data_IF_464095806230
#
_entry.id   IF_464095806230
#
_cell.length_a   1.000
_cell.length_b   1.000
_cell.length_c   1.000
_cell.angle_alpha   90.00
_cell.angle_beta   90.00
_cell.angle_gamma   90.00
#
_symmetry.space_group_name_H-M   'P 1'
#
loop_
_entity.id
_entity.type
_entity.pdbx_description
1 polymer ?
#
# COMPACT_ATOMS: atom_id res chain seq x y z
N UNK A 1 -29.52 -35.28 -19.70
CA UNK A 1 -28.74 -34.60 -20.24
C UNK A 1 -28.57 -33.04 -19.49
N UNK A 2 -28.08 -33.36 -18.57
CA UNK A 2 -27.45 -31.56 -18.22
C UNK A 2 -27.06 -31.54 -16.92
N UNK A 3 -25.80 -31.73 -16.99
CA UNK A 3 -24.96 -31.39 -15.31
C UNK A 3 -24.92 -30.47 -14.64
N UNK A 4 -25.82 -30.44 -13.52
CA UNK A 4 -25.41 -28.96 -12.60
C UNK A 4 -24.01 -28.96 -12.00
N UNK A 5 -23.31 -28.37 -12.29
CA UNK A 5 -22.23 -28.25 -11.80
C UNK A 5 -22.20 -27.43 -10.55
N UNK A 6 -22.26 -27.91 -9.50
CA UNK A 6 -21.78 -26.89 -8.23
C UNK A 6 -20.91 -26.78 -8.02
N UNK A 7 -21.06 -25.37 -7.89
CA UNK A 7 -19.54 -24.48 -7.59
C UNK A 7 -19.90 -24.63 -6.19
N UNK A 8 -18.60 -25.17 -5.68
CA UNK A 8 -18.27 -25.43 -4.13
C UNK A 8 -18.15 -24.49 -3.49
N UNK A 9 -19.34 -23.76 -2.77
CA UNK A 9 -19.14 -23.10 -1.77
C UNK A 9 -17.69 -23.36 -0.89
N UNK A 10 -17.00 -22.54 -0.53
CA UNK A 10 -15.50 -22.40 -0.27
C UNK A 10 -16.39 -23.04 1.71
N UNK A 11 -15.54 -24.16 2.01
CA UNK A 11 -16.20 -25.00 3.00
C UNK A 11 -15.74 -23.94 4.61
N UNK A 12 -16.51 -23.84 5.06
CA UNK A 12 -16.15 -22.15 5.71
C UNK A 12 -15.14 -23.21 6.98
N UNK A 13 -13.82 -22.35 6.58
CA UNK A 13 -12.96 -23.16 7.60
C UNK A 13 -13.11 -23.51 9.10
N UNK A 14 -12.87 -24.13 9.96
CA UNK A 14 -12.78 -23.99 11.67
C UNK A 14 -11.86 -23.08 11.92
N UNK A 15 -11.68 -22.40 13.17
CA UNK A 15 -10.99 -21.56 13.80
C UNK A 15 -9.66 -22.10 13.65
N UNK A 16 -9.08 -23.42 13.95
CA UNK A 16 -8.02 -23.77 13.81
C UNK A 16 -7.41 -24.11 12.38
N UNK A 17 -8.39 -24.11 11.59
CA UNK A 17 -8.35 -24.19 10.12
C UNK A 17 -7.82 -23.09 9.63
N UNK A 18 -8.36 -21.80 9.66
CA UNK A 18 -7.83 -20.03 9.31
C UNK A 18 -6.55 -19.88 10.12
N UNK A 19 -6.32 -20.47 11.45
CA UNK A 19 -5.03 -19.76 11.72
C UNK A 19 -3.67 -20.77 10.71
N UNK A 20 -4.22 -22.13 10.90
CA UNK A 20 -3.18 -22.75 9.62
C UNK A 20 -2.76 -21.95 8.43
N UNK A 21 -3.91 -21.57 7.81
CA UNK A 21 -4.05 -20.83 6.81
C UNK A 21 -3.28 -20.09 6.40
N UNK A 22 -3.34 -18.98 7.93
CA UNK A 22 -2.97 -18.04 7.51
C UNK A 22 -1.57 -17.75 8.21
N UNK A 23 -1.25 -18.83 8.84
CA UNK A 23 0.33 -18.96 9.22
C UNK A 23 1.29 -19.26 7.73
N UNK A 24 0.13 -20.20 6.46
CA UNK A 24 1.15 -20.36 5.67
C UNK A 24 0.93 -19.06 4.65
N UNK A 25 0.29 -18.51 4.56
CA UNK A 25 0.33 -17.30 3.69
C UNK A 25 1.25 -15.87 4.89
N UNK A 26 1.49 -15.69 5.66
CA UNK A 26 2.63 -15.37 6.49
C UNK A 26 4.05 -15.78 5.92
N UNK A 27 3.85 -17.04 5.81
CA UNK A 27 5.41 -17.59 6.52
C UNK A 27 5.28 -17.52 4.29
N UNK A 28 4.55 -18.14 3.44
CA UNK A 28 4.85 -17.77 1.76
C UNK A 28 5.01 -16.08 1.50
N UNK A 29 4.73 -15.26 2.05
CA UNK A 29 4.82 -13.65 1.80
C UNK A 29 6.42 -13.34 2.57
N UNK A 30 6.79 -13.69 3.56
CA UNK A 30 7.79 -13.85 3.74
C UNK A 30 9.13 -14.20 3.03
N UNK A 31 9.14 -15.79 2.35
CA UNK A 31 9.79 -16.01 1.83
C UNK A 31 9.53 -15.51 0.30
N UNK A 32 8.82 -15.09 -0.07
CA UNK A 32 8.73 -14.32 -1.59
C UNK A 32 9.40 -12.83 -1.40
N UNK A 33 9.52 -12.67 -0.28
CA UNK A 33 9.71 -11.30 -0.27
C UNK A 33 11.52 -11.17 0.17
N UNK A 34 11.89 -12.59 0.61
CA UNK A 34 13.55 -12.93 0.83
C UNK A 34 14.21 -13.31 -0.93
N UNK A 35 13.56 -14.06 -0.94
CA UNK A 35 13.71 -15.19 -2.26
C UNK A 35 12.99 -15.18 -3.54
N UNK A 36 12.31 -13.57 -3.89
CA UNK A 36 11.24 -13.92 -4.65
C UNK A 36 10.08 -14.68 -4.55
N UNK A 37 9.24 -14.63 -6.04
CA UNK A 37 8.46 -15.34 -6.31
C UNK A 37 8.75 -16.26 -6.57
N UNK A 38 9.31 -16.43 -7.71
CA UNK A 38 10.01 -17.33 -8.81
C UNK A 38 10.80 -18.86 -7.43
N UNK A 39 11.50 -17.75 -6.93
CA UNK A 39 12.30 -18.46 -5.79
C UNK A 39 12.11 -19.35 -4.93
N UNK A 40 10.68 -18.95 -4.48
CA UNK A 40 9.73 -19.73 -3.16
C UNK A 40 8.90 -21.02 -3.79
N UNK A 41 9.31 -22.05 -3.72
CA UNK A 41 8.47 -23.56 -3.79
C UNK A 41 7.53 -23.54 -3.03
N UNK A 42 6.17 -24.68 -2.96
CA UNK A 42 5.59 -24.85 -1.76
C UNK A 42 6.03 -25.94 -0.93
N UNK A 43 7.28 -26.57 -1.16
CA UNK A 43 8.01 -27.60 -0.30
C UNK A 43 8.68 -26.48 0.59
N UNK A 44 9.07 -25.00 0.48
CA UNK A 44 9.93 -23.98 0.89
C UNK A 44 8.84 -23.38 2.16
N UNK A 45 8.09 -23.05 1.55
CA UNK A 45 6.68 -22.66 2.68
C UNK A 45 6.13 -23.77 3.29
N UNK A 46 6.06 -25.12 3.40
CA UNK A 46 5.71 -26.01 4.29
C UNK A 46 6.88 -26.18 5.19
N UNK A 47 7.70 -26.64 4.73
CA UNK A 47 9.09 -26.53 5.53
C UNK A 47 8.90 -25.44 6.51
N UNK A 48 9.09 -24.44 6.35
CA UNK A 48 9.02 -23.17 6.71
C UNK A 48 7.81 -23.04 8.01
N UNK A 49 6.54 -23.13 7.41
CA UNK A 49 5.43 -23.36 8.14
C UNK A 49 5.31 -24.00 8.91
N UNK A 50 6.30 -25.15 9.01
CA UNK A 50 6.09 -26.38 10.05
C UNK A 50 4.39 -26.49 9.95
N UNK A 51 3.67 -27.39 8.55
CA UNK A 51 2.83 -27.77 8.13
C UNK A 51 3.08 -29.08 7.23
N UNK A 52 2.28 -30.09 7.66
CA UNK A 52 2.07 -31.57 6.88
C UNK A 52 2.53 -30.92 5.16
N UNK A 53 2.67 -31.45 4.36
CA UNK A 53 2.53 -31.40 2.50
C UNK A 53 1.21 -31.52 2.59
N UNK A 54 0.33 -32.21 2.52
CA UNK A 54 -1.11 -32.59 2.51
C UNK A 54 -1.96 -31.06 2.67
N UNK A 55 -1.52 -30.64 3.90
CA UNK A 55 -2.28 -29.20 4.72
C UNK A 55 -1.83 -27.82 3.75
N UNK A 56 -0.72 -28.12 2.93
CA UNK A 56 -0.82 -27.18 2.08
C UNK A 56 -1.48 -26.95 1.21
N UNK A 57 -1.36 -28.36 0.24
CA UNK A 57 -1.97 -28.61 -1.17
C UNK A 57 -3.66 -28.79 -0.44
N UNK A 58 -4.19 -28.75 0.53
CA UNK A 58 -5.33 -29.02 1.19
C UNK A 58 -6.03 -27.46 1.04
N UNK A 59 -5.16 -26.46 1.42
CA UNK A 59 -5.42 -24.96 1.64
C UNK A 59 -5.42 -24.30 0.24
N UNK A 60 -4.53 -24.37 -0.78
CA UNK A 60 -4.31 -23.74 -2.00
C UNK A 60 -4.06 -24.46 -3.07
N UNK A 61 -3.98 -25.86 -3.05
CA UNK A 61 -4.22 -26.52 -4.44
C UNK A 61 -2.59 -26.52 -5.08
N UNK A 62 -2.41 -25.69 -5.62
CA UNK A 62 -1.11 -25.04 -6.23
C UNK A 62 -0.72 -23.51 -5.75
N UNK A 63 0.65 -23.48 -6.49
CA UNK A 63 1.45 -21.93 -6.18
C UNK A 63 1.14 -21.12 -6.49
N UNK A 64 -0.06 -20.85 -7.75
CA UNK A 64 -0.90 -19.93 -8.08
C UNK A 64 -1.57 -19.13 -7.11
N UNK A 65 -2.44 -19.94 -6.60
CA UNK A 65 -3.01 -20.03 -5.40
C UNK A 65 -3.04 -19.39 -4.31
N UNK A 66 -1.47 -20.16 -4.20
CA UNK A 66 -1.06 -19.20 -2.76
C UNK A 66 -0.54 -17.98 -3.23
N UNK A 67 0.30 -17.89 -4.25
CA UNK A 67 1.00 -16.63 -4.29
C UNK A 67 -0.49 -15.30 -4.65
N UNK A 68 -1.56 -15.81 -4.91
CA UNK A 68 -2.34 -14.71 -5.11
C UNK A 68 -3.40 -14.42 -3.41
N UNK A 69 -3.59 -15.39 -2.62
CA UNK A 69 -3.62 -15.24 -1.32
C UNK A 69 -2.38 -14.40 -0.51
N UNK A 70 -1.26 -14.73 -1.07
CA UNK A 70 -0.09 -13.77 -0.47
C UNK A 70 -0.62 -12.25 -1.27
N UNK A 71 -0.46 -12.13 -2.34
CA UNK A 71 -0.90 -10.70 -2.65
C UNK A 71 -2.42 -10.13 -2.14
N UNK A 72 -3.24 -10.94 -1.51
CA UNK A 72 -4.47 -10.55 -1.23
C UNK A 72 -3.99 -10.00 0.23
N UNK A 73 -2.90 -11.01 0.77
CA UNK A 73 -2.66 -10.96 2.60
C UNK A 73 -1.88 -9.50 2.36
N UNK A 74 -0.81 -9.13 1.39
CA UNK A 74 0.11 -7.89 1.55
C UNK A 74 -1.00 -7.00 1.47
N UNK A 75 -1.72 -6.83 0.54
CA UNK A 75 -3.09 -5.50 0.46
C UNK A 75 -3.91 -5.20 1.63
N UNK A 76 -4.41 -6.24 1.93
CA UNK A 76 -5.05 -6.59 3.14
C UNK A 76 -3.92 -5.65 4.31
N UNK A 77 -2.47 -6.07 4.44
CA UNK A 77 -1.84 -5.59 5.48
C UNK A 77 -1.27 -4.24 5.10
N UNK A 78 -1.48 -3.47 4.04
CA UNK A 78 -1.02 -2.46 3.38
C UNK A 78 -2.04 -1.36 3.72
N UNK A 79 -3.06 -1.65 3.52
CA UNK A 79 -4.42 -0.91 3.73
C UNK A 79 -4.94 -0.32 5.19
N UNK A 80 -4.32 -1.51 6.08
CA UNK A 80 -4.50 -1.33 7.66
C UNK A 80 -3.78 -0.37 8.24
N UNK A 81 -2.99 -0.16 7.29
CA UNK A 81 -1.82 1.04 7.60
C UNK A 81 -2.36 2.28 7.27
N UNK A 82 -3.51 2.68 6.50
CA UNK A 82 -3.97 3.57 6.19
C UNK A 82 -4.33 4.42 6.63
N UNK A 83 -4.73 5.56 7.10
CA UNK A 83 -5.62 6.29 8.32
C UNK A 83 -4.62 7.74 8.53
N UNK A 84 -5.69 8.40 8.65
CA UNK A 84 -5.20 9.95 9.16
C UNK A 84 -4.71 10.97 7.75
N UNK A 85 -5.21 10.43 6.35
CA UNK A 85 -4.40 10.92 5.28
C UNK A 85 -5.59 12.29 4.77
N UNK A 86 -6.54 12.65 6.28
CA UNK A 86 -7.54 13.46 5.22
C UNK A 86 -6.72 15.40 6.01
N UNK A 87 -5.49 15.29 6.56
CA UNK A 87 -5.00 16.31 7.11
C UNK A 87 -3.54 16.74 6.67
N UNK A 88 -3.09 17.71 6.68
CA UNK A 88 -1.46 17.90 6.09
C UNK A 88 -0.96 17.44 7.18
N UNK A 89 -1.31 17.44 8.38
CA UNK A 89 -0.05 16.95 10.10
C UNK A 89 -0.30 14.95 9.49
N UNK A 90 -1.34 14.69 8.92
CA UNK A 90 -1.31 12.95 8.73
C UNK A 90 -0.38 12.88 7.85
N UNK A 91 -0.90 13.52 6.57
CA UNK A 91 -0.34 13.48 4.72
C UNK A 91 1.57 13.16 5.79
N UNK A 92 1.93 14.41 6.38
CA UNK A 92 3.61 14.28 6.95
C UNK A 92 4.09 13.18 7.72
N UNK A 93 2.85 12.74 8.76
CA UNK A 93 3.18 11.86 9.18
C UNK A 93 3.47 10.40 8.26
N UNK A 94 2.26 10.47 8.08
CA UNK A 94 2.23 9.12 6.52
C UNK A 94 3.32 9.12 5.79
N UNK A 95 3.75 10.01 5.48
CA UNK A 95 5.64 10.39 4.63
C UNK A 95 6.39 10.12 5.90
N UNK A 96 6.33 10.49 6.56
CA UNK A 96 7.96 9.84 7.45
C UNK A 96 7.36 8.88 8.28
N UNK A 97 6.10 8.22 8.62
CA UNK A 97 5.88 6.70 8.40
C UNK A 97 6.83 5.86 7.71
N UNK A 98 6.78 6.34 6.30
CA UNK A 98 7.33 5.17 5.17
C UNK A 98 8.56 5.57 5.12
N UNK A 99 8.98 6.67 5.27
CA UNK A 99 10.83 6.66 5.21
C UNK A 99 10.93 6.49 6.31
N UNK A 100 10.69 6.77 7.71
CA UNK A 100 11.65 5.75 8.47
C UNK A 100 11.38 4.10 8.42
N UNK A 101 10.05 3.73 8.23
CA UNK A 101 9.89 1.99 7.79
C UNK A 101 11.15 1.53 6.92
N UNK A 102 11.48 2.23 5.34
CA UNK A 102 12.08 2.12 4.86
C UNK A 102 13.30 2.28 5.08
N UNK A 103 14.20 3.00 6.14
CA UNK A 103 15.02 3.29 6.76
C UNK A 103 15.54 2.20 7.93
N UNK A 104 14.43 2.04 8.55
CA UNK A 104 14.74 0.96 9.51
C UNK A 104 15.33 -0.42 8.79
N UNK A 105 14.79 -1.05 7.45
CA UNK A 105 15.31 -1.72 6.61
C UNK A 105 16.22 -1.68 5.75
N UNK A 106 17.21 -0.83 6.41
CA UNK A 106 18.84 -0.36 5.30
C UNK A 106 17.86 -0.28 3.47
N UNK A 107 16.58 0.09 3.20
CA UNK A 107 16.05 0.29 2.25
C UNK A 107 15.93 -1.24 1.74
N UNK A 108 15.92 -1.92 2.23
CA UNK A 108 15.41 -3.35 1.49
C UNK A 108 14.28 -3.52 1.34
N UNK A 109 13.60 -3.96 -0.06
CA UNK A 109 12.59 -4.63 0.23
C UNK A 109 11.40 -4.03 -0.36
N UNK A 110 12.12 -2.51 -1.20
CA UNK A 110 10.62 -2.09 -1.92
C UNK A 110 9.21 -1.81 -1.16
N UNK A 111 8.18 -1.47 -1.94
CA UNK A 111 7.16 -1.87 -1.89
C UNK A 111 6.52 -3.16 -1.51
N UNK A 112 6.08 -3.78 -0.24
CA UNK A 112 5.50 -5.12 -0.47
C UNK A 112 4.35 -5.30 -1.65
N UNK A 113 3.62 -4.61 -2.50
CA UNK A 113 2.56 -4.99 -3.08
C UNK A 113 3.50 -4.31 -4.86
N UNK A 114 4.04 -3.17 -4.68
CA UNK A 114 4.89 -3.17 -6.22
C UNK A 114 6.06 -3.45 -6.38
N UNK A 115 6.85 -4.30 -5.42
CA UNK A 115 7.62 -5.34 -5.99
C UNK A 115 7.04 -6.92 -6.39
N UNK A 116 6.19 -7.48 -5.52
CA UNK A 116 4.82 -8.42 -6.21
C UNK A 116 4.75 -8.29 -7.77
N UNK A 117 4.09 -6.56 -7.69
CA UNK A 117 3.51 -5.98 -9.53
C UNK A 117 5.18 -6.52 -10.85
N UNK A 118 6.03 -6.40 -9.83
CA UNK A 118 7.40 -6.49 -10.79
C UNK A 118 7.43 -7.43 -11.29
N UNK A 119 6.98 -8.56 -10.12
CA UNK A 119 7.73 -9.66 -10.47
C UNK A 119 6.61 -10.42 -11.54
N UNK A 120 4.89 -10.22 -11.07
CA UNK A 120 3.95 -11.20 -11.68
C UNK A 120 2.89 -10.34 -12.44
N UNK A 121 3.64 -8.54 -12.91
CA UNK A 121 2.33 -8.28 -13.89
C UNK A 121 2.19 -8.73 -15.48
N UNK A 122 3.44 -9.45 -15.98
CA UNK A 122 4.05 -9.79 -17.11
C UNK A 122 3.28 -11.24 -17.54
N UNK A 123 4.00 -12.13 -16.24
CA UNK A 123 3.74 -13.13 -16.05
C UNK A 123 2.60 -14.18 -15.73
N UNK A 124 1.76 -13.41 -14.94
CA UNK A 124 0.28 -13.97 -14.16
C UNK A 124 -1.13 -12.85 -14.84
N UNK A 125 -1.57 -13.22 -15.43
CA UNK A 125 -2.44 -12.21 -15.68
C UNK A 125 -3.83 -12.31 -14.73
N UNK A 126 -4.16 -13.18 -13.87
CA UNK A 126 -4.85 -13.02 -12.52
C UNK A 126 -4.26 -11.91 -11.26
N UNK A 127 -3.10 -12.61 -11.02
CA UNK A 127 -2.39 -12.00 -10.40
C UNK A 127 -2.31 -10.36 -10.22
N UNK A 128 -2.14 -9.98 -11.73
CA UNK A 128 -2.27 -8.51 -12.17
C UNK A 128 -3.24 -8.19 -12.27
N UNK A 129 -4.95 -8.46 -12.37
CA UNK A 129 -5.82 -8.11 -12.07
C UNK A 129 -6.19 -7.62 -10.21
N UNK A 130 -5.94 -8.71 -9.54
CA UNK A 130 -5.49 -8.78 -8.16
C UNK A 130 -5.10 -7.16 -7.26
N UNK A 131 -3.68 -7.22 -8.46
CA UNK A 131 -2.62 -6.66 -7.61
C UNK A 131 -3.26 -4.89 -8.35
N UNK A 132 -3.55 -4.46 -9.65
CA UNK A 132 -4.47 -3.38 -10.03
C UNK A 132 -5.39 -3.13 -8.94
N UNK A 133 -6.26 -3.85 -8.39
CA UNK A 133 -7.38 -3.59 -7.42
C UNK A 133 -6.93 -3.08 -6.31
N UNK A 134 -5.91 -3.66 -6.12
CA UNK A 134 -5.11 -3.39 -4.91
C UNK A 134 -4.31 -1.48 -4.92
N UNK A 135 -4.27 -1.37 -5.80
CA UNK A 135 -3.44 -0.19 -5.76
C UNK A 135 -5.15 0.80 -5.90
N UNK A 136 -5.81 0.43 -6.97
CA UNK A 136 -7.27 1.41 -6.77
C UNK A 136 -7.36 1.29 -5.62
N UNK A 137 -7.51 0.23 -4.46
CA UNK A 137 -8.00 0.50 -3.31
C UNK A 137 -7.21 1.78 -2.32
N UNK A 138 -5.38 1.61 -2.77
CA UNK A 138 -5.15 2.25 -1.72
C UNK A 138 -5.13 3.43 -2.51
N UNK A 139 -4.92 4.32 -3.57
CA UNK A 139 -5.57 5.19 -4.28
C UNK A 139 -6.61 5.97 -3.99
N UNK A 140 -7.78 5.22 -3.71
CA UNK A 140 -9.54 5.92 -2.82
C UNK A 140 -9.28 5.97 -1.29
N UNK A 141 -8.46 5.37 -1.05
CA UNK A 141 -7.89 5.39 0.51
C UNK A 141 -7.91 7.19 0.29
N UNK A 142 -6.27 7.17 -0.57
CA UNK A 142 -6.00 8.28 -0.36
C UNK A 142 -6.25 9.34 -1.00
N UNK A 143 -6.96 8.94 -2.25
CA UNK A 143 -8.15 10.41 -2.69
C UNK A 143 -9.82 10.54 -1.83
N UNK A 144 -9.81 9.41 -0.81
CA UNK A 144 -10.92 9.62 0.14
C UNK A 144 -10.43 11.19 1.10
N UNK A 145 -9.09 11.02 1.64
CA UNK A 145 -8.36 12.15 2.83
C UNK A 145 -8.59 13.51 1.78
N UNK A 146 -8.40 13.60 1.14
CA UNK A 146 -7.83 14.30 -0.02
C UNK A 146 -9.17 15.36 -0.03
N UNK A 147 -10.05 14.17 -0.33
CA UNK A 147 -11.10 14.97 -1.00
C UNK A 147 -12.07 15.48 0.29
N UNK A 148 -11.59 14.53 1.75
CA UNK A 148 -12.37 15.63 2.99
C UNK A 148 -11.71 17.12 3.20
N UNK A 149 -10.30 17.16 2.86
CA UNK A 149 -9.68 18.17 3.10
C UNK A 149 -10.08 19.11 1.91
N UNK A 150 -10.54 18.70 0.72
CA UNK A 150 -11.61 19.92 -0.12
C UNK A 150 -12.69 20.37 0.39
N UNK A 151 -13.94 19.62 0.83
CA UNK A 151 -15.03 19.60 1.54
C UNK A 151 -15.14 20.74 2.36
N UNK A 152 -14.02 20.51 3.11
CA UNK A 152 -13.47 21.14 4.35
C UNK A 152 -13.28 22.42 3.91
N UNK A 153 -12.80 22.50 3.09
CA UNK A 153 -12.28 23.96 2.23
C UNK A 153 -10.66 24.33 2.39
N UNK A 154 -10.64 23.11 3.02
CA UNK A 154 -8.68 23.41 3.36
C UNK A 154 -8.05 23.52 1.84
N UNK A 155 -8.32 22.75 0.85
CA UNK A 155 -8.19 22.75 -0.49
C UNK A 155 -8.50 24.24 -1.27
N UNK A 156 -7.73 24.82 -1.89
CA UNK A 156 -8.52 25.82 -3.09
C UNK A 156 -9.32 25.07 -4.06
N UNK A 157 -10.36 25.89 -4.96
CA UNK A 157 -11.17 24.94 -6.12
C UNK A 157 -10.45 24.40 -7.20
N UNK A 158 -9.60 24.92 -7.37
CA UNK A 158 -8.29 24.45 -8.50
C UNK A 158 -7.40 23.13 -7.65
N UNK A 159 -7.97 22.28 -6.62
CA UNK A 159 -7.15 21.28 -6.58
C UNK A 159 -7.89 20.16 -7.00
N UNK A 160 -7.09 19.50 -7.41
CA UNK A 160 -8.25 18.28 -7.93
C UNK A 160 -7.56 16.77 -7.08
N UNK A 161 -8.24 16.40 -6.09
CA UNK A 161 -7.86 15.24 -4.97
C UNK A 161 -7.70 13.63 -5.81
N UNK A 162 -8.59 13.62 -6.67
CA UNK A 162 -8.20 12.71 -7.88
C UNK A 162 -6.53 12.21 -8.40
N UNK A 163 -6.26 13.71 -8.46
CA UNK A 163 -4.87 13.66 -9.60
C UNK A 163 -3.82 13.88 -8.54
N UNK A 164 -3.95 14.58 -7.30
CA UNK A 164 -3.21 14.35 -6.43
C UNK A 164 -3.01 12.89 -5.86
N UNK A 165 -3.83 12.41 -5.78
CA UNK A 165 -4.00 10.80 -4.91
C UNK A 165 -3.24 10.02 -5.51
N UNK A 166 -3.51 9.79 -7.39
CA UNK A 166 -2.19 9.03 -8.13
C UNK A 166 -0.86 9.47 -8.48
N UNK A 167 -0.85 11.16 -7.91
CA UNK A 167 0.26 11.75 -7.69
C UNK A 167 1.04 11.24 -6.42
N UNK A 168 0.87 11.24 -5.34
CA UNK A 168 1.11 10.54 -4.22
C UNK A 168 1.43 9.22 -4.14
N UNK A 169 0.51 8.39 -4.83
CA UNK A 169 1.15 6.87 -4.90
C UNK A 169 2.34 6.69 -5.82
N UNK A 170 1.72 7.27 -7.04
CA UNK A 170 3.19 7.50 -8.09
C UNK A 170 4.22 7.61 -7.16
N UNK A 171 4.56 8.47 -6.26
CA UNK A 171 5.65 9.10 -5.56
C UNK A 171 5.75 8.20 -4.54
N UNK A 172 5.14 6.92 -3.82
CA UNK A 172 5.66 6.54 -3.06
C UNK A 172 6.23 5.23 -3.69
N UNK A 173 5.38 4.72 -4.86
CA UNK A 173 6.53 3.52 -5.85
C UNK A 173 7.75 4.11 -6.52
N UNK A 174 7.55 4.95 -6.71
CA UNK A 174 8.67 5.17 -7.52
C UNK A 174 9.95 5.93 -6.57
N UNK A 175 9.42 6.09 -5.16
CA UNK A 175 10.43 7.03 -4.57
C UNK A 175 10.84 5.29 -3.71
N UNK A 176 10.04 4.87 -3.37
CA UNK A 176 10.50 3.25 -3.15
C UNK A 176 11.55 2.37 -3.82
N UNK A 177 11.12 2.09 -4.68
CA UNK A 177 11.90 1.79 -6.05
C UNK A 177 13.80 2.35 -6.24
N UNK A 178 13.51 3.84 -5.99
CA UNK A 178 14.74 4.46 -5.97
C UNK A 178 15.48 4.20 -4.87
N UNK A 179 14.86 4.80 -3.92
CA UNK A 179 15.96 4.22 -2.57
C UNK A 179 16.09 3.18 -2.47
N UNK A 180 15.55 1.94 -2.68
CA UNK A 180 15.81 0.15 -2.39
C UNK A 180 16.88 0.13 -3.57
N UNK A 181 17.10 0.93 -5.11
CA UNK A 181 18.77 0.90 -5.97
C UNK A 181 19.47 1.36 -4.83
N UNK A 182 19.47 2.55 -4.45
CA UNK A 182 20.50 3.70 -4.16
C UNK A 182 20.64 3.03 -2.56
N UNK A 183 20.33 2.22 -2.20
CA UNK A 183 19.97 2.02 -0.27
C UNK A 183 20.16 3.00 0.72
N UNK A 184 18.96 4.44 0.10
CA UNK A 184 19.00 5.83 0.59
C UNK A 184 17.77 5.83 0.51
N UNK A 185 17.25 6.38 1.74
CA UNK A 185 15.75 6.87 2.19
C UNK A 185 15.39 8.00 1.04
N UNK A 186 16.78 9.25 1.15
CA UNK A 186 16.23 10.37 0.46
C UNK A 186 15.41 10.45 -1.01
N UNK A 187 15.80 9.88 -1.71
CA UNK A 187 14.66 9.34 -3.07
C UNK A 187 12.70 9.61 -2.89
N UNK A 188 12.70 8.71 -1.74
CA UNK A 188 11.17 8.78 -1.13
C UNK A 188 10.65 9.85 -0.49
N UNK A 189 11.50 10.31 0.48
CA UNK A 189 11.24 11.52 0.98
C UNK A 189 11.00 13.16 0.32
N UNK A 190 12.27 12.64 -1.10
CA UNK A 190 11.67 13.97 -1.82
C UNK A 190 11.03 14.10 -3.12
N UNK A 191 10.13 12.59 -3.11
CA UNK A 191 9.09 12.20 -4.05
C UNK A 191 7.87 12.92 -3.42
N UNK A 192 7.87 12.10 -1.83
CA UNK A 192 6.95 13.01 -1.39
C UNK A 192 6.86 13.90 -1.28
N UNK A 193 7.90 14.85 -0.54
CA UNK A 193 7.47 16.15 -0.29
C UNK A 193 7.49 17.39 -0.99
N UNK A 194 7.81 16.56 -2.48
CA UNK A 194 7.26 17.64 -3.88
C UNK A 194 5.93 17.81 -3.83
N UNK A 195 4.90 16.37 -3.35
CA UNK A 195 3.65 16.47 -3.97
C UNK A 195 3.11 17.03 -2.65
N UNK A 196 3.38 17.19 -1.13
CA UNK A 196 2.94 17.30 -0.27
C UNK A 196 3.19 19.04 -0.03
N UNK A 197 4.66 19.31 -0.55
CA UNK A 197 4.23 20.96 -0.86
C UNK A 197 3.58 21.56 -2.00
N UNK A 198 3.14 20.95 -2.98
CA UNK A 198 1.52 21.00 -3.71
C UNK A 198 0.65 21.07 -3.29
N UNK A 199 0.23 20.21 -2.44
CA UNK A 199 -0.81 20.11 -1.65
C UNK A 199 -0.86 21.58 -0.58
N UNK A 200 0.01 22.06 -0.12
CA UNK A 200 0.25 22.72 0.57
C UNK A 200 0.20 23.93 0.00
N UNK A 201 0.53 24.12 -1.20
CA UNK A 201 0.79 25.54 -2.46
C UNK A 201 -1.35 25.41 -2.51
N UNK A 202 -2.06 24.54 -2.95
CA UNK A 202 -3.09 24.37 -2.94
C UNK A 202 -3.94 25.05 -1.79
N UNK A 203 -3.66 25.25 -0.48
CA UNK A 203 -4.27 25.41 0.76
C UNK A 203 -4.50 26.88 0.55
N UNK A 204 -5.62 27.33 0.70
CA UNK A 204 -5.89 29.05 1.24
C UNK A 204 -4.98 29.85 1.69
N UNK A 205 -4.38 30.48 1.25
CA UNK A 205 -3.36 31.86 2.31
C UNK A 205 -4.25 31.94 3.58
N UNK A 206 -4.00 31.92 4.41
CA UNK A 206 -4.43 32.27 5.58
C UNK A 206 -4.46 34.27 5.46
N UNK A 207 -5.61 34.48 5.56
CA UNK A 207 -5.63 35.95 5.42
C UNK A 207 -4.82 36.62 6.60
N UNK A 208 -3.66 37.12 5.81
CA UNK A 208 -2.81 37.76 7.16
C UNK A 208 -3.48 38.62 9.09
N UNK A 209 -3.28 38.16 9.58
CA UNK A 209 -4.17 38.99 10.85
C UNK A 209 -3.56 40.27 10.27
N UNK A 210 -4.62 41.65 10.54
CA UNK A 210 -4.13 42.83 9.98
C UNK A 210 -3.67 43.54 11.10
N UNK A 211 -2.52 43.53 10.80
CA UNK A 211 -1.64 44.82 11.31
C UNK A 211 -2.15 46.29 11.65
N UNK A 212 -2.79 46.49 12.73
CA UNK A 212 -3.29 47.39 13.40
C UNK A 212 -2.13 48.29 13.69
N UNK A 213 -1.80 48.76 12.76
CA UNK A 213 -0.75 50.71 12.70
C UNK A 213 -2.24 51.38 13.41
N UNK A 214 -2.22 51.03 14.42
CA UNK A 214 -2.85 52.82 15.28
C UNK A 214 -2.25 53.83 14.75
N UNK A 215 -2.35 54.81 14.32
CA UNK A 215 -1.34 55.94 13.57
C UNK A 215 -1.83 56.80 14.85
N UNK A 216 -0.81 57.02 16.11
CA UNK A 216 -0.66 57.93 17.03
C UNK A 216 -0.58 59.43 16.31
N UNK A 217 -1.65 59.92 15.96
CA UNK A 217 -1.27 61.93 15.62
C UNK A 217 -2.67 62.58 16.34
N UNK A 218 -2.35 62.57 17.54
CA UNK A 218 -2.87 63.78 18.22
C UNK A 218 -2.05 64.84 18.45
N UNK A 219 -1.92 66.15 17.84
CA UNK A 219 -1.48 67.23 18.28
C UNK A 219 -2.69 68.44 17.98
#
# INVERSE_FOLDING_TARGET
MAANESVTEPRRLTPKGRATRERIVATAAELMHDHGVAGTSLGDVQKAAGVGVSQVYHYFGDKDSLIRAVVAHRIEALLATLGGLDSMEGLRAWRDLLVNTLGQRNCEGGCPVGSLAGELAESFPECRVDLAGGFDQWETAIRAGLQAMYDRGELRRKANPDRLATALLAAVEGGMLLAQVRRDPAPLATALDEVLDRIEDLRPRRAGASVSQATETSR
#
